data_IF_154204003888
#
_entry.id   IF_154204003888
#
_cell.length_a   1.000
_cell.length_b   1.000
_cell.length_c   1.000
_cell.angle_alpha   90.00
_cell.angle_beta   90.00
_cell.angle_gamma   90.00
#
_symmetry.space_group_name_H-M   'P 1'
#
loop_
_entity.id
_entity.type
_entity.pdbx_description
1 polymer ?
#
# COMPACT_ATOMS: atom_id res chain seq x y z
N UNK A 1 -25.33 -46.33 -19.10
CA UNK A 1 -25.38 -45.82 -17.99
C UNK A 1 -23.86 -46.05 -17.22
N UNK A 2 -22.89 -44.92 -17.00
CA UNK A 2 -21.92 -45.13 -16.88
C UNK A 2 -21.64 -45.49 -15.21
N UNK A 3 -21.39 -46.56 -14.38
CA UNK A 3 -21.48 -46.94 -13.14
C UNK A 3 -19.90 -47.04 -12.26
N UNK A 4 -19.88 -45.74 -11.45
CA UNK A 4 -19.12 -45.07 -10.95
C UNK A 4 -18.86 -45.75 -9.79
N UNK A 5 -17.60 -46.29 -9.64
CA UNK A 5 -17.46 -47.16 -8.49
C UNK A 5 -17.70 -46.14 -6.63
N UNK A 6 -18.30 -47.01 -5.97
CA UNK A 6 -18.97 -45.84 -4.81
C UNK A 6 -17.76 -45.47 -4.15
N UNK A 7 -17.02 -46.21 -3.71
CA UNK A 7 -15.42 -45.79 -3.04
C UNK A 7 -15.00 -44.55 -4.16
N UNK A 8 -14.87 -44.43 -5.22
CA UNK A 8 -14.47 -43.11 -5.75
C UNK A 8 -14.85 -41.96 -5.43
N UNK A 9 -16.53 -41.84 -5.03
CA UNK A 9 -17.45 -41.24 -5.13
C UNK A 9 -17.32 -40.60 -3.70
N UNK A 10 -17.15 -41.33 -2.75
CA UNK A 10 -16.73 -40.85 -1.44
C UNK A 10 -15.43 -40.24 -1.24
N UNK A 11 -14.28 -41.20 -1.69
CA UNK A 11 -13.16 -40.34 -1.98
C UNK A 11 -13.32 -38.97 -2.01
N UNK A 12 -14.12 -38.54 -3.54
CA UNK A 12 -13.62 -37.40 -3.91
C UNK A 12 -14.55 -36.34 -3.24
N UNK A 13 -15.65 -36.81 -2.41
CA UNK A 13 -16.95 -36.08 -1.41
C UNK A 13 -15.86 -35.60 -0.34
N UNK A 14 -15.40 -36.54 0.26
CA UNK A 14 -14.20 -36.53 1.58
C UNK A 14 -13.27 -35.27 0.99
N UNK A 15 -12.58 -35.62 0.14
CA UNK A 15 -11.62 -34.70 -0.26
C UNK A 15 -12.18 -33.19 -1.04
N UNK A 16 -13.32 -32.83 -1.59
CA UNK A 16 -13.62 -31.56 -1.71
C UNK A 16 -14.58 -31.30 -0.50
N UNK A 17 -14.94 -31.97 0.48
CA UNK A 17 -15.40 -31.58 1.83
C UNK A 17 -13.90 -30.95 2.62
N UNK A 18 -12.75 -31.31 2.71
CA UNK A 18 -11.46 -31.27 2.90
C UNK A 18 -11.38 -29.48 2.28
N UNK A 19 -10.99 -29.51 1.21
CA UNK A 19 -10.96 -28.45 0.25
C UNK A 19 -11.55 -26.99 0.90
N UNK A 20 -13.12 -27.75 1.14
CA UNK A 20 -13.77 -26.62 1.10
C UNK A 20 -14.37 -26.12 3.05
N UNK A 21 -13.74 -26.97 3.62
CA UNK A 21 -13.08 -26.19 5.03
C UNK A 21 -11.55 -26.05 4.95
N UNK A 22 -10.73 -26.28 3.91
CA UNK A 22 -9.55 -25.75 4.07
C UNK A 22 -9.58 -24.06 3.43
N UNK A 23 -10.15 -23.96 2.27
CA UNK A 23 -10.77 -22.58 1.65
C UNK A 23 -11.50 -22.05 2.99
N UNK A 24 -12.37 -22.14 3.29
CA UNK A 24 -13.06 -21.73 4.71
C UNK A 24 -12.06 -21.24 5.64
N UNK A 25 -11.17 -22.35 6.45
CA UNK A 25 -10.18 -21.65 7.08
C UNK A 25 -9.35 -20.61 6.71
N UNK A 26 -8.82 -20.59 5.68
CA UNK A 26 -8.11 -19.22 5.29
C UNK A 26 -8.67 -18.18 4.92
N UNK A 27 -9.65 -18.22 4.87
CA UNK A 27 -10.79 -16.67 4.50
C UNK A 27 -11.09 -16.18 6.45
N UNK A 28 -11.23 -16.85 7.14
CA UNK A 28 -11.12 -16.90 8.36
C UNK A 28 -9.77 -16.11 9.02
N UNK A 29 -8.67 -16.26 8.08
CA UNK A 29 -7.92 -15.33 8.62
C UNK A 29 -7.84 -14.19 8.38
N UNK A 30 -8.83 -13.85 7.73
CA UNK A 30 -8.69 -12.43 7.09
C UNK A 30 -10.01 -11.33 7.90
N UNK A 31 -10.32 -12.15 8.83
CA UNK A 31 -12.40 -12.19 9.67
C UNK A 31 -11.21 -10.84 10.09
N UNK A 32 -10.11 -10.89 11.55
CA UNK A 32 -10.04 -10.18 12.64
C UNK A 32 -9.32 -8.97 11.73
N UNK A 33 -8.72 -8.78 10.71
CA UNK A 33 -7.66 -7.74 9.90
C UNK A 33 -9.60 -6.63 9.66
N UNK A 34 -10.41 -7.51 8.89
CA UNK A 34 -11.30 -6.63 8.39
C UNK A 34 -12.15 -5.98 9.61
N UNK A 35 -12.97 -6.39 10.76
CA UNK A 35 -13.16 -6.32 11.97
C UNK A 35 -12.72 -4.79 12.56
N UNK A 36 -11.12 -5.36 12.61
CA UNK A 36 -10.38 -3.84 13.13
C UNK A 36 -9.97 -2.88 12.32
N UNK A 37 -10.21 -3.30 10.82
CA UNK A 37 -10.44 -1.91 9.83
C UNK A 37 -12.20 -1.32 10.04
N UNK A 38 -13.18 -2.14 9.89
CA UNK A 38 -14.61 -1.82 10.76
C UNK A 38 -15.07 -1.14 11.76
N UNK A 39 -14.22 -1.49 12.78
CA UNK A 39 -14.08 -1.11 13.95
C UNK A 39 -12.91 0.74 14.16
N UNK A 40 -12.10 0.24 13.46
CA UNK A 40 -11.15 1.57 13.20
C UNK A 40 -11.88 2.76 12.34
N UNK A 41 -12.56 2.68 11.89
CA UNK A 41 -13.18 3.23 10.39
C UNK A 41 -14.67 4.12 11.23
N UNK A 42 -15.41 2.99 11.73
CA UNK A 42 -16.34 3.12 12.58
C UNK A 42 -16.41 4.48 13.85
N UNK A 43 -15.49 3.89 15.00
CA UNK A 43 -15.21 4.74 15.67
C UNK A 43 -14.25 6.48 15.23
N UNK A 44 -13.49 6.27 13.92
CA UNK A 44 -12.71 7.20 13.50
C UNK A 44 -14.15 8.29 13.25
N UNK A 45 -15.30 7.75 12.38
CA UNK A 45 -16.15 8.34 11.97
C UNK A 45 -17.31 8.89 12.86
N UNK A 46 -17.28 8.26 14.01
CA UNK A 46 -18.27 8.36 15.12
C UNK A 46 -17.40 9.58 16.13
N UNK A 47 -16.08 9.85 16.31
CA UNK A 47 -15.45 11.07 16.59
C UNK A 47 -15.28 11.90 15.93
N UNK A 48 -15.24 11.68 14.11
CA UNK A 48 -15.28 13.31 13.82
C UNK A 48 -16.27 13.89 13.90
N UNK A 49 -17.58 12.98 13.42
CA UNK A 49 -19.34 13.81 13.99
C UNK A 49 -19.75 13.67 14.70
N UNK A 50 -19.12 12.86 16.26
CA UNK A 50 -19.38 13.51 17.59
C UNK A 50 -19.67 14.69 17.49
N UNK A 51 -18.75 15.96 17.51
CA UNK A 51 -18.59 17.50 17.21
C UNK A 51 -19.85 18.09 17.03
N UNK A 52 -20.52 17.41 16.03
CA UNK A 52 -21.81 17.43 15.36
C UNK A 52 -22.83 17.61 16.07
N UNK A 53 -23.19 16.83 17.29
CA UNK A 53 -24.05 16.84 18.17
C UNK A 53 -23.98 17.72 19.62
N UNK A 54 -22.77 17.37 20.11
CA UNK A 54 -21.97 17.79 21.12
C UNK A 54 -21.69 18.94 21.31
N UNK A 55 -21.17 19.62 20.05
CA UNK A 55 -20.61 20.93 19.72
C UNK A 55 -21.23 22.03 20.62
N UNK A 56 -20.97 23.43 20.99
CA UNK A 56 -21.85 24.62 21.00
C UNK A 56 -21.62 24.77 19.65
N UNK A 57 -21.93 25.51 18.77
CA UNK A 57 -22.11 26.15 17.40
C UNK A 57 -22.51 27.47 17.74
N UNK A 58 -21.41 28.30 17.50
CA UNK A 58 -21.58 29.75 17.41
C UNK A 58 -20.75 29.99 16.10
N UNK A 59 -21.35 29.55 14.92
CA UNK A 59 -20.31 30.60 13.62
C UNK A 59 -20.52 31.89 13.56
N UNK A 60 -19.62 32.63 13.36
CA UNK A 60 -19.42 33.98 13.33
C UNK A 60 -19.08 34.31 11.92
N UNK A 61 -18.93 35.13 11.34
CA UNK A 61 -18.29 35.07 10.05
C UNK A 61 -16.80 35.01 9.91
N UNK A 62 -16.56 35.59 11.55
CA UNK A 62 -15.08 35.95 11.36
C UNK A 62 -14.15 34.68 12.02
N UNK A 63 -14.90 33.88 12.21
CA UNK A 63 -14.49 32.38 12.47
C UNK A 63 -14.09 30.93 11.64
N UNK A 64 -14.81 31.82 9.91
CA UNK A 64 -14.92 31.01 8.92
C UNK A 64 -14.36 31.28 8.04
N UNK A 65 -13.00 32.88 8.33
CA UNK A 65 -12.36 33.12 7.07
C UNK A 65 -11.27 32.65 7.45
N UNK A 66 -10.34 31.90 6.59
CA UNK A 66 -8.94 31.58 6.70
C UNK A 66 -8.09 32.64 7.72
N UNK A 67 -7.00 31.54 8.23
CA UNK A 67 -6.31 32.18 9.35
C UNK A 67 -4.98 32.48 8.72
N UNK A 68 -4.75 33.92 8.68
CA UNK A 68 -3.52 34.72 8.33
C UNK A 68 -3.30 35.55 9.30
N UNK A 69 -3.21 35.39 10.38
CA UNK A 69 -2.69 35.85 11.48
C UNK A 69 -3.32 37.11 11.92
N UNK A 70 -4.54 37.43 11.91
CA UNK A 70 -5.10 38.67 11.86
C UNK A 70 -5.44 39.68 10.72
N UNK A 71 -5.27 38.94 9.27
CA UNK A 71 -5.38 40.09 8.38
C UNK A 71 -6.47 38.95 7.12
N UNK A 72 -6.65 40.07 6.57
CA UNK A 72 -7.66 39.34 6.16
C UNK A 72 -7.04 38.86 5.16
N UNK A 73 -7.73 37.50 4.23
CA UNK A 73 -6.48 36.53 3.53
C UNK A 73 -6.45 37.09 2.26
N UNK A 74 -5.17 37.13 1.75
CA UNK A 74 -5.17 37.81 0.24
C UNK A 74 -4.40 36.51 -0.56
N UNK A 75 -4.98 36.74 -1.55
CA UNK A 75 -4.88 35.67 -2.78
C UNK A 75 -5.40 34.50 -2.61
N UNK A 76 -5.07 33.78 -3.66
CA UNK A 76 -6.12 32.25 -4.05
C UNK A 76 -4.89 31.23 -3.35
N UNK A 77 -5.36 30.35 -2.39
CA UNK A 77 -5.08 29.13 -1.90
C UNK A 77 -4.44 28.33 -2.89
N UNK A 78 -4.85 28.36 -4.58
CA UNK A 78 -4.61 27.67 -5.46
C UNK A 78 -3.57 28.16 -6.68
N UNK A 79 -2.31 28.43 -5.68
CA UNK A 79 -1.41 29.01 -6.31
C UNK A 79 -0.21 27.39 -6.93
N UNK A 80 0.24 27.87 -7.49
CA UNK A 80 1.15 26.58 -8.52
C UNK A 80 2.02 26.01 -7.56
N UNK A 81 2.10 25.03 -6.79
CA UNK A 81 3.07 24.50 -5.49
C UNK A 81 4.21 24.16 -6.19
N UNK A 82 5.70 24.10 -6.02
CA UNK A 82 6.78 23.92 -6.09
C UNK A 82 6.69 22.49 -7.39
N UNK A 83 7.44 22.46 -8.38
CA UNK A 83 7.29 21.36 -9.06
C UNK A 83 7.96 20.38 -8.44
N UNK A 84 9.03 20.76 -6.98
CA UNK A 84 9.66 19.69 -6.63
C UNK A 84 8.92 18.78 -6.04
N UNK A 85 8.13 18.83 -5.59
CA UNK A 85 6.81 17.83 -4.57
C UNK A 85 6.95 16.62 -5.92
N UNK A 86 6.44 17.37 -7.14
CA UNK A 86 5.91 16.23 -8.09
C UNK A 86 7.25 15.59 -8.36
N UNK A 87 8.62 16.18 -8.58
CA UNK A 87 9.77 15.26 -8.40
C UNK A 87 10.08 14.35 -7.55
N UNK A 88 9.66 14.56 -6.49
CA UNK A 88 9.92 13.71 -5.62
C UNK A 88 9.11 12.72 -5.33
N UNK A 89 7.66 12.95 -5.52
CA UNK A 89 6.08 11.73 -5.93
C UNK A 89 6.86 10.86 -7.01
N UNK A 90 7.45 11.31 -8.09
CA UNK A 90 7.51 10.82 -8.96
C UNK A 90 9.25 9.94 -8.68
N UNK A 91 9.76 10.25 -7.71
CA UNK A 91 11.08 8.81 -7.34
C UNK A 91 10.67 8.14 -6.31
N UNK A 92 9.61 8.83 -5.64
CA UNK A 92 8.99 7.77 -4.57
C UNK A 92 8.21 6.74 -5.29
N UNK A 93 7.50 6.61 -6.08
CA UNK A 93 6.65 6.28 -7.12
C UNK A 93 7.79 4.65 -7.98
N UNK A 94 9.18 5.55 -8.44
CA UNK A 94 10.01 4.36 -8.80
C UNK A 94 10.81 3.88 -7.84
N UNK A 95 10.50 4.14 -6.44
CA UNK A 95 11.30 3.03 -5.83
C UNK A 95 10.43 2.44 -4.82
N UNK A 96 9.03 2.33 -4.93
CA UNK A 96 8.51 2.00 -4.53
C UNK A 96 8.03 0.41 -5.44
N UNK A 97 7.65 0.81 -7.10
CA UNK A 97 8.18 -0.34 -8.00
C UNK A 97 9.32 -1.49 -8.08
N UNK A 98 10.59 -0.79 -7.29
CA UNK A 98 11.67 -1.50 -7.10
C UNK A 98 11.46 -2.42 -5.62
N UNK A 99 10.80 -2.24 -4.83
CA UNK A 99 10.25 -3.12 -3.82
C UNK A 99 9.37 -3.88 -3.80
N UNK A 100 8.28 -3.97 -4.85
CA UNK A 100 7.57 -5.04 -5.58
C UNK A 100 8.02 -6.07 -6.16
N UNK A 101 9.21 -5.66 -7.08
CA UNK A 101 10.52 -6.58 -7.39
C UNK A 101 10.94 -7.73 -6.94
N UNK A 102 11.44 -6.93 -5.63
CA UNK A 102 12.31 -7.24 -4.28
C UNK A 102 11.88 -8.02 -3.72
N UNK A 103 10.51 -7.72 -3.23
CA UNK A 103 9.49 -9.16 -1.84
C UNK A 103 9.13 -10.24 -2.93
N UNK A 104 8.86 -10.63 -4.30
CA UNK A 104 8.63 -11.91 -4.52
C UNK A 104 9.74 -12.12 -4.33
N UNK A 105 11.14 -12.08 -5.23
CA UNK A 105 12.11 -12.68 -5.46
C UNK A 105 12.84 -12.80 -3.48
N UNK A 106 12.77 -11.63 -3.10
CA UNK A 106 13.07 -12.36 -1.95
C UNK A 106 12.34 -13.89 -1.00
N UNK A 107 11.14 -13.81 -1.25
CA UNK A 107 10.25 -15.03 -0.43
C UNK A 107 11.23 -16.40 -1.65
N UNK A 108 11.03 -16.25 -2.90
CA UNK A 108 11.90 -17.64 -3.54
C UNK A 108 12.86 -17.73 -3.74
N UNK A 109 13.59 -16.65 -3.29
CA UNK A 109 15.49 -16.87 -3.53
C UNK A 109 16.03 -18.17 -3.02
N UNK A 110 15.37 -18.81 -2.22
CA UNK A 110 16.05 -19.94 -1.44
C UNK A 110 15.55 -21.12 -2.69
N UNK A 111 14.18 -21.13 -3.47
CA UNK A 111 13.96 -21.83 -4.02
C UNK A 111 14.48 -22.01 -5.38
N UNK A 112 14.94 -20.64 -5.98
CA UNK A 112 15.71 -20.62 -7.41
C UNK A 112 17.07 -20.57 -6.98
N UNK A 113 17.12 -20.22 -5.68
CA UNK A 113 19.07 -20.86 -5.55
C UNK A 113 19.39 -22.11 -5.35
N UNK A 114 18.46 -23.37 -5.46
CA UNK A 114 18.68 -24.74 -4.98
C UNK A 114 18.49 -25.20 -6.73
N UNK A 115 17.58 -24.18 -7.82
CA UNK A 115 17.67 -24.97 -9.44
C UNK A 115 18.75 -24.59 -9.82
N UNK A 116 18.99 -23.10 -9.87
CA UNK A 116 19.69 -22.79 -11.23
C UNK A 116 21.28 -22.11 -10.47
N UNK A 117 21.88 -22.24 -9.58
CA UNK A 117 22.63 -21.52 -8.24
C UNK A 117 22.48 -20.22 -7.92
N UNK A 118 22.29 -20.09 -6.51
CA UNK A 118 22.39 -19.06 -5.78
C UNK A 118 22.88 -17.76 -6.08
N UNK A 119 24.48 -18.31 -6.53
CA UNK A 119 25.58 -16.97 -7.00
C UNK A 119 24.99 -16.07 -8.15
N UNK A 120 24.20 -16.68 -9.14
CA UNK A 120 23.35 -16.41 -10.12
C UNK A 120 22.22 -15.42 -10.34
N UNK A 121 21.32 -15.88 -9.21
CA UNK A 121 20.29 -15.36 -8.66
C UNK A 121 20.71 -14.61 -7.98
N UNK A 122 21.67 -14.19 -7.06
CA UNK A 122 22.28 -12.82 -6.40
C UNK A 122 22.79 -12.17 -7.20
N UNK A 123 23.62 -12.27 -8.26
CA UNK A 123 23.86 -11.46 -9.05
C UNK A 123 23.07 -10.85 -9.97
N UNK A 124 21.78 -11.12 -10.60
CA UNK A 124 20.55 -10.82 -11.37
C UNK A 124 20.07 -9.77 -10.55
N UNK A 125 20.03 -10.06 -9.42
CA UNK A 125 18.94 -8.86 -8.28
C UNK A 125 20.45 -7.48 -7.81
N UNK A 126 21.46 -8.18 -7.77
CA UNK A 126 22.32 -6.69 -7.87
C UNK A 126 22.73 -5.91 -8.89
N UNK A 127 22.33 -6.46 -9.91
CA UNK A 127 22.47 -5.75 -11.41
C UNK A 127 21.26 -4.96 -11.13
N UNK A 128 20.39 -5.58 -10.94
CA UNK A 128 18.69 -4.70 -11.21
C UNK A 128 19.05 -3.69 -10.29
N UNK A 129 19.50 -3.61 -8.67
CA UNK A 129 19.57 -2.40 -7.96
C UNK A 129 20.63 -1.60 -8.37
N UNK A 130 21.59 -1.95 -9.07
CA UNK A 130 23.23 -1.37 -9.56
C UNK A 130 21.87 -0.20 -10.57
N UNK A 131 21.48 -0.89 -11.75
CA UNK A 131 20.97 0.36 -12.80
C UNK A 131 19.93 1.15 -12.05
N UNK A 132 18.93 0.83 -11.12
CA UNK A 132 18.47 2.13 -10.19
C UNK A 132 18.82 2.95 -9.14
N UNK A 133 19.83 2.40 -8.77
CA UNK A 133 20.91 3.52 -7.91
C UNK A 133 21.52 4.24 -8.66
N UNK A 134 21.95 4.29 -9.93
CA UNK A 134 22.86 4.53 -10.36
C UNK A 134 21.62 5.89 -11.48
N UNK A 135 20.80 5.56 -11.74
CA UNK A 135 19.46 6.50 -12.12
C UNK A 135 19.46 7.60 -10.56
N UNK A 136 19.28 6.74 -9.74
CA UNK A 136 18.56 8.18 -8.45
C UNK A 136 19.69 8.97 -8.14
N UNK A 137 21.36 8.21 -8.07
CA UNK A 137 22.24 8.99 -7.89
C UNK A 137 22.47 10.22 -8.72
N UNK A 138 22.11 9.86 -10.23
CA UNK A 138 21.80 10.90 -11.36
C UNK A 138 20.82 11.90 -11.00
N UNK A 139 19.56 11.35 -10.60
CA UNK A 139 18.82 12.32 -10.06
C UNK A 139 19.32 13.36 -8.88
N UNK A 140 19.69 12.65 -7.85
CA UNK A 140 20.06 13.21 -6.82
C UNK A 140 21.43 14.51 -7.59
N UNK A 141 22.42 14.32 -8.25
CA UNK A 141 23.22 15.49 -8.72
C UNK A 141 22.78 16.09 -9.55
N UNK A 142 21.76 15.84 -10.33
CA UNK A 142 20.83 17.17 -11.11
C UNK A 142 20.06 18.06 -10.07
N UNK A 143 20.21 17.75 -8.83
CA UNK A 143 19.79 18.47 -7.84
C UNK A 143 18.10 18.76 -7.88
N UNK A 144 17.58 17.47 -8.21
CA UNK A 144 16.19 17.37 -7.54
C UNK A 144 15.91 17.67 -6.26
N UNK A 145 16.49 17.42 -5.56
CA UNK A 145 15.83 17.83 -4.28
C UNK A 145 16.36 18.80 -3.83
N UNK A 146 17.01 20.12 -3.90
CA UNK A 146 16.96 21.51 -4.26
C UNK A 146 15.80 22.37 -4.08
N UNK A 147 15.30 22.81 -3.32
CA UNK A 147 14.33 23.69 -2.38
C UNK A 147 14.50 24.80 -2.38
N UNK A 148 15.48 25.27 -2.83
CA UNK A 148 15.64 26.71 -2.47
C UNK A 148 16.05 27.63 -4.10
N UNK A 149 15.21 27.30 -5.19
CA UNK A 149 14.88 27.45 -6.57
C UNK A 149 13.53 27.89 -6.34
#
# INVERSE_FOLDING_TARGET
MIDIPKRFVYSYSLFREDSENAGMTETLHFLPILLTFVIATGLATALAFAPRFLAVRRPTPEKRIPYECGKDPIGSARERFSVAFYLVAMIFILFDIEAIFLIPWGVVFRDLARETSGGFVFAEMLIFLSVLIAGYLYAWKKGVFDWNR
#
